data_IF_727452857467
#
_entry.id   IF_727452857467
#
_cell.length_a   1.000
_cell.length_b   1.000
_cell.length_c   1.000
_cell.angle_alpha   90.00
_cell.angle_beta   90.00
_cell.angle_gamma   90.00
#
_symmetry.space_group_name_H-M   'P 1'
#
loop_
_entity.id
_entity.type
_entity.pdbx_description
1 polymer ?
#
# COMPACT_ATOMS: atom_id res chain seq x y z
N UNK A 1 18.58 -15.21 62.04
CA UNK A 1 17.81 -14.16 61.50
C UNK A 1 18.45 -12.90 60.60
N UNK A 2 19.59 -12.87 61.20
CA UNK A 2 20.88 -12.07 60.06
C UNK A 2 21.03 -12.45 58.93
N UNK A 3 21.65 -13.28 58.36
CA UNK A 3 22.03 -14.35 57.81
C UNK A 3 21.15 -14.19 56.59
N UNK A 4 19.54 -14.11 57.24
CA UNK A 4 18.38 -14.66 55.78
C UNK A 4 18.07 -13.14 55.32
N UNK A 5 18.00 -11.79 56.06
CA UNK A 5 17.50 -10.71 55.23
C UNK A 5 19.14 -10.34 54.34
N UNK A 6 20.09 -10.80 54.06
CA UNK A 6 21.33 -10.53 53.31
C UNK A 6 21.19 -11.35 52.29
N UNK A 7 20.89 -12.98 52.09
CA UNK A 7 20.45 -13.42 51.38
C UNK A 7 19.19 -12.57 50.40
N UNK A 8 18.20 -12.12 50.92
CA UNK A 8 16.99 -11.50 50.26
C UNK A 8 17.36 -10.43 49.54
N UNK A 9 18.42 -9.30 50.18
CA UNK A 9 18.93 -8.34 49.71
C UNK A 9 19.71 -8.69 48.30
N UNK A 10 20.52 -9.62 48.47
CA UNK A 10 21.16 -9.78 47.23
C UNK A 10 20.63 -10.42 46.19
N UNK A 11 19.56 -11.34 46.05
CA UNK A 11 18.48 -11.59 45.52
C UNK A 11 18.03 -10.81 44.84
N UNK A 12 17.48 -9.81 45.77
CA UNK A 12 16.59 -8.26 45.24
C UNK A 12 18.06 -7.77 44.39
N UNK A 13 18.60 -7.71 44.44
CA UNK A 13 19.53 -6.59 43.64
C UNK A 13 20.00 -7.97 42.20
N UNK A 14 20.14 -8.86 42.73
CA UNK A 14 20.47 -9.52 41.00
C UNK A 14 18.96 -9.57 39.98
N UNK A 15 18.07 -9.32 40.40
CA UNK A 15 16.51 -9.24 40.01
C UNK A 15 16.32 -7.98 39.57
N UNK A 16 17.16 -6.73 40.25
CA UNK A 16 17.13 -5.52 39.92
C UNK A 16 17.73 -5.26 38.80
N UNK A 17 19.44 -6.10 38.84
CA UNK A 17 20.45 -6.48 37.34
C UNK A 17 20.32 -6.83 36.33
N UNK A 18 19.39 -8.07 36.58
CA UNK A 18 18.71 -8.91 35.01
C UNK A 18 17.50 -7.67 34.33
N UNK A 19 16.85 -7.11 35.16
CA UNK A 19 16.39 -6.13 34.10
C UNK A 19 17.30 -5.06 33.23
N UNK A 20 18.03 -5.65 32.74
CA UNK A 20 18.87 -4.77 31.73
C UNK A 20 18.38 -4.81 30.69
N UNK A 21 17.49 -3.90 29.90
CA UNK A 21 16.47 -3.50 29.01
C UNK A 21 17.77 -3.36 27.98
N UNK A 22 17.78 -4.55 26.73
CA UNK A 22 18.15 -4.47 26.27
C UNK A 22 18.09 -3.36 25.07
N UNK A 23 18.92 -2.56 25.34
CA UNK A 23 18.75 -1.03 24.68
C UNK A 23 19.45 -1.50 23.49
N UNK A 24 18.49 -1.81 22.04
CA UNK A 24 18.97 -2.37 21.08
C UNK A 24 19.32 -1.14 20.22
N UNK A 25 20.86 -0.72 20.02
CA UNK A 25 21.43 0.43 19.00
C UNK A 25 20.74 0.47 18.08
N UNK A 26 19.88 1.84 17.87
CA UNK A 26 19.47 2.00 16.72
C UNK A 26 20.55 1.95 15.68
N UNK A 27 20.00 1.09 14.73
CA UNK A 27 20.87 0.96 13.30
C UNK A 27 20.92 2.52 12.76
N UNK A 28 22.11 2.12 11.86
CA UNK A 28 22.29 3.80 11.06
C UNK A 28 21.03 4.15 10.26
N UNK A 29 20.38 3.09 9.73
CA UNK A 29 19.40 3.32 8.75
C UNK A 29 18.40 3.88 10.09
N UNK A 30 17.74 3.82 10.79
CA UNK A 30 17.09 4.00 11.75
C UNK A 30 17.14 5.58 12.24
N UNK A 31 18.61 5.51 12.73
CA UNK A 31 19.11 7.52 12.77
C UNK A 31 18.79 8.21 11.62
N UNK A 32 18.75 7.51 10.48
CA UNK A 32 18.88 8.61 9.98
C UNK A 32 17.43 8.46 9.07
N UNK A 33 16.39 7.79 9.14
CA UNK A 33 15.23 7.88 9.20
C UNK A 33 14.46 8.59 10.15
N UNK A 34 14.94 8.76 11.36
CA UNK A 34 14.80 9.43 12.36
C UNK A 34 14.96 11.00 12.32
N UNK A 35 16.04 11.56 11.66
CA UNK A 35 16.20 12.53 10.72
C UNK A 35 15.23 13.15 10.13
N UNK A 36 14.46 12.33 9.60
CA UNK A 36 13.65 12.99 8.83
C UNK A 36 12.08 13.75 9.85
N UNK A 37 12.39 15.32 9.26
CA UNK A 37 11.47 15.57 10.74
C UNK A 37 9.70 15.33 10.58
N UNK A 38 8.92 14.84 9.17
CA UNK A 38 7.89 14.93 8.99
C UNK A 38 7.77 13.09 9.72
N UNK A 39 8.41 12.09 9.75
CA UNK A 39 8.82 10.81 10.12
C UNK A 39 8.52 11.32 11.66
N UNK A 40 6.86 10.30 12.74
CA UNK A 40 7.03 10.59 13.79
C UNK A 40 7.01 9.25 14.43
N UNK A 41 6.73 8.32 13.61
CA UNK A 41 7.23 7.07 14.20
C UNK A 41 7.66 5.87 13.52
N UNK A 42 8.49 5.02 13.83
CA UNK A 42 9.10 4.02 13.71
C UNK A 42 9.25 2.82 13.91
N UNK A 43 8.84 1.66 13.24
CA UNK A 43 8.48 0.33 14.01
C UNK A 43 9.31 -0.61 12.81
N UNK A 44 10.26 -1.85 13.68
CA UNK A 44 10.89 -2.54 12.84
C UNK A 44 9.74 -3.66 12.39
N UNK A 45 10.23 -4.49 11.25
CA UNK A 45 9.35 -5.09 11.19
C UNK A 45 10.36 -6.61 10.45
N UNK A 46 10.34 -7.55 10.94
CA UNK A 46 9.90 -8.57 10.37
C UNK A 46 10.87 -9.21 8.43
N UNK A 47 11.69 -9.11 7.92
CA UNK A 47 12.05 -9.93 6.88
C UNK A 47 12.55 -10.76 6.30
N UNK A 48 12.37 -11.18 5.52
CA UNK A 48 13.43 -12.45 4.57
C UNK A 48 14.08 -11.75 3.70
N UNK A 49 13.98 -10.47 3.31
CA UNK A 49 13.96 -10.04 1.56
C UNK A 49 15.09 -9.02 1.73
N UNK A 50 15.07 -8.77 2.87
CA UNK A 50 15.94 -7.52 2.86
C UNK A 50 16.44 -7.43 4.23
N UNK A 51 17.76 -6.18 4.15
CA UNK A 51 18.34 -6.08 5.45
C UNK A 51 17.86 -6.07 6.47
N UNK A 52 17.18 -4.69 6.73
CA UNK A 52 16.20 -4.49 7.21
C UNK A 52 15.06 -3.47 6.68
N UNK A 53 14.19 -3.32 7.77
CA UNK A 53 12.89 -3.27 7.53
C UNK A 53 11.89 -2.63 8.19
N UNK A 54 11.18 -1.44 7.95
CA UNK A 54 10.50 -0.09 9.04
C UNK A 54 9.22 -0.40 8.20
N UNK A 55 8.09 -0.59 9.13
CA UNK A 55 6.80 0.86 9.25
C UNK A 55 7.40 2.10 9.62
N UNK A 56 6.77 3.15 8.97
CA UNK A 56 6.81 4.85 8.96
C UNK A 56 5.74 5.29 8.69
N UNK A 57 5.58 6.53 9.71
CA UNK A 57 4.43 7.30 9.63
C UNK A 57 4.87 8.89 9.33
N UNK A 58 4.48 9.09 7.87
CA UNK A 58 4.74 10.83 7.37
C UNK A 58 3.95 11.25 7.51
N UNK A 59 4.10 12.76 8.10
CA UNK A 59 3.27 13.60 8.28
C UNK A 59 2.49 14.03 6.92
N UNK A 60 1.77 14.03 5.97
CA UNK A 60 1.45 15.05 4.86
C UNK A 60 0.43 15.72 5.46
N UNK A 61 0.55 17.20 4.50
CA UNK A 61 -0.64 18.33 4.39
C UNK A 61 -1.93 17.49 4.01
N UNK A 62 -3.44 17.40 4.47
CA UNK A 62 -4.53 17.46 3.72
C UNK A 62 -4.34 18.15 2.07
N UNK A 63 -3.99 19.25 2.39
CA UNK A 63 -3.74 19.87 1.20
C UNK A 63 -2.67 20.73 1.00
N UNK A 64 -1.67 20.28 -0.09
CA UNK A 64 -0.40 20.49 0.32
C UNK A 64 0.24 22.03 -0.43
N UNK A 65 -1.12 22.79 -1.30
CA UNK A 65 -1.07 24.66 -0.99
C UNK A 65 -1.44 25.24 -0.07
N UNK A 66 -2.55 24.45 1.11
CA UNK A 66 -2.69 24.89 1.83
C UNK A 66 -2.58 24.27 3.01
N UNK A 67 -1.10 23.82 3.57
CA UNK A 67 -0.57 23.22 4.83
C UNK A 67 -1.88 23.07 6.55
N UNK A 68 -1.84 24.65 6.26
CA UNK A 68 -3.20 25.30 7.17
C UNK A 68 -4.25 24.36 7.45
N UNK A 69 -4.59 23.71 6.74
CA UNK A 69 -6.21 23.35 6.56
C UNK A 69 -5.77 21.99 7.28
N UNK A 70 -4.94 21.23 7.82
CA UNK A 70 -4.76 20.37 8.67
C UNK A 70 -3.46 18.97 8.06
N UNK A 71 -3.21 18.16 8.80
CA UNK A 71 -2.64 16.93 8.58
C UNK A 71 -3.26 15.41 8.48
N UNK A 72 -2.68 14.16 8.18
CA UNK A 72 -2.38 12.96 8.45
C UNK A 72 -1.67 12.41 8.49
N UNK A 73 -1.03 11.09 8.52
CA UNK A 73 -0.08 10.51 8.88
C UNK A 73 -0.63 9.23 7.62
N UNK A 74 0.31 9.33 6.89
CA UNK A 74 0.43 8.44 5.85
C UNK A 74 1.65 7.42 5.90
N UNK A 75 1.23 6.10 6.10
CA UNK A 75 2.31 4.59 5.86
C UNK A 75 2.99 4.89 5.35
N UNK A 76 4.16 4.71 5.45
CA UNK A 76 5.59 4.62 4.22
C UNK A 76 6.15 3.21 4.92
N UNK A 77 6.26 2.31 4.01
CA UNK A 77 7.36 1.05 4.32
C UNK A 77 8.71 1.38 3.81
N UNK A 78 9.75 1.18 4.62
CA UNK A 78 11.28 1.18 4.29
C UNK A 78 11.77 0.29 4.26
N UNK A 79 12.42 -0.01 2.99
CA UNK A 79 12.91 -1.73 2.81
C UNK A 79 14.10 -1.78 2.39
N UNK A 80 15.70 -1.66 3.50
CA UNK A 80 16.83 -1.61 3.15
C UNK A 80 17.84 -2.54 2.40
N UNK A 81 18.34 -2.13 1.49
CA UNK A 81 19.77 -3.38 0.80
C UNK A 81 20.73 -2.49 0.95
N UNK A 82 20.93 -1.41 0.95
CA UNK A 82 22.37 -1.00 0.94
C UNK A 82 22.28 0.57 0.36
N UNK A 83 22.76 1.56 1.51
CA UNK A 83 23.06 2.96 1.24
C UNK A 83 23.07 3.64 -0.77
N UNK A 84 24.02 2.55 -1.04
CA UNK A 84 24.85 2.74 -2.21
C UNK A 84 24.01 2.20 -3.33
N UNK A 85 22.74 1.51 -3.48
CA UNK A 85 21.75 0.47 -4.08
C UNK A 85 20.89 2.05 -4.64
N UNK A 86 20.56 1.73 -5.77
CA UNK A 86 19.10 2.04 -6.19
C UNK A 86 17.88 1.85 -5.57
N UNK A 87 17.06 3.07 -5.48
CA UNK A 87 15.65 2.66 -4.64
C UNK A 87 14.53 3.11 -5.48
N UNK A 88 13.49 1.79 -5.66
CA UNK A 88 12.56 1.55 -6.03
C UNK A 88 11.20 2.50 -5.15
N UNK A 89 10.70 3.33 -5.81
CA UNK A 89 9.43 3.66 -4.91
C UNK A 89 8.03 2.89 -5.91
N UNK A 90 7.61 2.64 -4.45
CA UNK A 90 6.28 1.80 -5.42
C UNK A 90 5.08 2.87 -4.89
N UNK A 91 4.58 3.36 -6.26
CA UNK A 91 3.48 4.54 -6.32
C UNK A 91 2.43 3.30 -6.00
N UNK A 92 1.71 3.10 -5.17
CA UNK A 92 0.12 2.65 -4.53
C UNK A 92 -0.78 3.12 -5.16
N UNK A 93 -1.99 2.49 -5.42
CA UNK A 93 -3.45 3.09 -5.67
C UNK A 93 -4.35 2.89 -4.50
N UNK A 94 -4.13 2.14 -3.63
CA UNK A 94 -5.11 1.74 -2.74
C UNK A 94 -3.97 1.32 -0.89
N UNK A 95 -4.42 0.45 -0.38
CA UNK A 95 -3.79 0.21 1.13
C UNK A 95 -2.68 -0.33 0.76
N UNK A 96 -1.28 -0.20 1.53
CA UNK A 96 -0.54 -1.30 1.64
C UNK A 96 -0.38 -2.44 3.03
N UNK A 97 -1.15 -2.74 3.38
CA UNK A 97 -1.06 -3.77 4.30
C UNK A 97 -0.50 -4.71 4.08
N UNK A 98 -0.46 -5.49 2.57
CA UNK A 98 0.58 -7.06 1.97
C UNK A 98 1.98 -6.59 1.98
N UNK A 99 2.27 -5.59 2.06
CA UNK A 99 3.91 -4.87 1.85
C UNK A 99 4.01 -5.05 3.44
N UNK A 100 3.52 -5.28 4.11
CA UNK A 100 3.78 -5.57 5.73
C UNK A 100 4.79 -6.70 6.16
N UNK A 101 3.96 -7.38 4.84
CA UNK A 101 4.65 -9.33 5.43
C UNK A 101 6.28 -9.65 5.12
N UNK A 102 7.27 -10.44 6.35
CA UNK A 102 8.43 -10.44 6.27
C UNK A 102 8.79 -10.85 4.37
N UNK A 103 7.97 -11.63 3.76
CA UNK A 103 8.41 -12.00 2.34
C UNK A 103 8.09 -11.01 1.14
N UNK A 104 7.53 -10.50 1.34
CA UNK A 104 7.31 -9.24 0.34
C UNK A 104 8.44 -8.74 -0.69
N UNK A 105 8.80 -8.81 -1.67
CA UNK A 105 9.74 -7.82 -2.33
C UNK A 105 8.92 -7.26 -3.41
N UNK A 106 8.64 -6.39 -3.88
CA UNK A 106 8.37 -5.98 -5.58
C UNK A 106 9.36 -6.04 -6.45
N UNK A 107 8.72 -6.87 -7.52
CA UNK A 107 9.41 -7.24 -8.56
C UNK A 107 10.51 -6.48 -9.26
N UNK A 108 10.55 -5.15 -9.43
CA UNK A 108 12.10 -4.71 -9.67
C UNK A 108 13.05 -4.04 -9.05
N UNK A 109 12.32 -4.07 -7.31
CA UNK A 109 12.74 -3.89 -6.19
C UNK A 109 14.41 -5.15 -6.30
N UNK A 110 13.83 -6.38 -6.47
CA UNK A 110 14.25 -7.75 -6.91
C UNK A 110 15.03 -8.07 -7.46
N UNK A 111 15.04 -7.41 -9.20
CA UNK A 111 15.41 -7.54 -10.09
C UNK A 111 17.27 -7.06 -10.11
N UNK A 112 16.53 -5.70 -9.67
CA UNK A 112 18.16 -4.55 -9.71
C UNK A 112 18.35 -4.57 -8.06
N UNK A 113 18.15 -5.86 -7.31
CA UNK A 113 18.58 -5.54 -5.92
C UNK A 113 18.39 -4.02 -5.18
N UNK A 114 17.80 -3.68 -5.24
CA UNK A 114 17.50 -1.99 -4.67
C UNK A 114 16.56 -2.24 -3.45
N UNK A 115 16.48 -0.93 -2.63
CA UNK A 115 16.22 -0.32 -1.69
C UNK A 115 14.41 -0.30 -2.21
N UNK A 116 13.46 -0.43 -1.07
CA UNK A 116 11.68 -0.51 -1.64
C UNK A 116 11.56 0.51 -0.41
N UNK A 117 10.95 1.92 -1.40
CA UNK A 117 9.61 2.82 -0.41
C UNK A 117 8.80 2.34 -1.12
N UNK A 118 7.76 2.01 0.10
CA UNK A 118 6.19 1.89 -0.07
C UNK A 118 5.78 2.33 0.28
N UNK A 119 4.51 3.32 -0.82
CA UNK A 119 3.69 4.31 -0.27
C UNK A 119 2.46 4.21 -0.43
N UNK A 120 1.85 3.94 1.07
CA UNK A 120 0.23 3.53 0.70
C UNK A 120 -0.46 4.94 0.80
N UNK A 121 -1.74 4.65 -0.28
CA UNK A 121 -2.16 5.88 -1.38
C UNK A 121 -3.29 6.60 0.31
N UNK A 122 -2.97 7.69 0.00
CA UNK A 122 -3.77 8.65 1.34
C UNK A 122 -5.26 8.02 1.04
N UNK A 123 -5.68 8.22 2.14
CA UNK A 123 -7.64 7.74 2.56
C UNK A 123 -7.80 5.98 2.11
N UNK A 124 -6.63 5.66 2.61
CA UNK A 124 -7.02 3.94 2.62
C UNK A 124 -6.42 3.77 3.90
N UNK A 125 -6.77 2.56 4.57
CA UNK A 125 -6.28 1.75 5.44
C UNK A 125 -5.71 3.03 6.72
N UNK A 126 -4.31 2.81 7.04
CA UNK A 126 -3.92 3.71 7.92
C UNK A 126 -3.91 4.81 7.66
N UNK A 127 -4.07 5.58 6.41
CA UNK A 127 -3.42 6.67 5.85
C UNK A 127 -4.62 7.64 5.56
N UNK A 128 -5.68 7.37 6.07
CA UNK A 128 -6.95 8.35 6.32
C UNK A 128 -6.83 9.29 6.90
N UNK A 129 -7.08 10.47 6.42
CA UNK A 129 -7.32 11.52 7.45
C UNK A 129 -8.80 11.41 8.54
N UNK A 130 -8.55 11.87 9.67
CA UNK A 130 -9.99 12.04 10.38
C UNK A 130 -10.06 13.36 10.78
N UNK A 131 -10.75 14.00 10.43
CA UNK A 131 -12.32 13.60 9.89
C UNK A 131 -12.27 13.39 8.46
N UNK A 132 -13.15 12.49 7.62
CA UNK A 132 -12.67 12.55 6.41
C UNK A 132 -13.11 13.87 5.85
N UNK A 133 -12.37 14.31 4.93
CA UNK A 133 -13.09 15.01 3.38
C UNK A 133 -12.08 15.13 2.24
N UNK A 134 -13.25 14.49 1.68
CA UNK A 134 -12.81 13.64 0.40
C UNK A 134 -12.63 14.83 -0.49
N UNK A 135 -12.52 16.64 -0.69
CA UNK A 135 -12.03 17.14 -1.51
C UNK A 135 -10.73 17.02 -1.82
N UNK A 136 -9.97 16.68 -0.57
CA UNK A 136 -8.43 16.22 -0.50
C UNK A 136 -8.24 15.25 -1.01
N UNK A 137 -8.69 14.64 -1.71
CA UNK A 137 -8.41 13.41 -2.64
C UNK A 137 -8.61 13.61 -4.13
N UNK A 138 -7.50 14.67 -4.00
CA UNK A 138 -7.01 14.56 -5.63
C UNK A 138 -5.57 14.05 -6.12
N UNK A 139 -5.73 14.40 -7.43
CA UNK A 139 -4.18 13.73 -8.04
C UNK A 139 -3.11 14.21 -7.86
N UNK A 140 -3.24 15.25 -7.87
CA UNK A 140 -2.04 16.78 -7.45
C UNK A 140 -1.56 16.09 -5.84
N UNK A 141 -2.35 16.46 -4.65
CA UNK A 141 -2.39 16.05 -3.64
C UNK A 141 -1.20 14.67 -3.51
N UNK A 142 -1.98 13.89 -4.47
CA UNK A 142 -1.49 12.37 -3.81
C UNK A 142 0.04 12.34 -4.83
N UNK A 143 0.41 12.90 -5.53
CA UNK A 143 1.11 13.24 -5.91
C UNK A 143 2.36 14.58 -5.69
N UNK A 144 1.68 14.99 -4.60
CA UNK A 144 3.00 15.81 -3.77
C UNK A 144 2.93 15.05 -2.66
N UNK A 145 2.37 14.07 -2.06
CA UNK A 145 2.53 13.12 -1.40
C UNK A 145 4.09 12.03 -1.53
N UNK A 146 3.79 11.96 -2.56
CA UNK A 146 5.11 10.72 -3.15
C UNK A 146 6.26 11.59 -3.31
N UNK A 147 5.90 13.08 -3.53
CA UNK A 147 6.96 14.32 -3.73
C UNK A 147 7.87 14.88 -2.76
N UNK A 148 6.71 14.47 -1.58
CA UNK A 148 7.65 15.31 -0.03
C UNK A 148 8.20 13.73 0.36
N UNK A 149 8.03 13.05 0.25
CA UNK A 149 8.66 11.31 0.88
C UNK A 149 9.94 11.36 -0.26
N UNK A 150 9.90 11.11 -1.67
CA UNK A 150 11.03 10.99 -2.60
C UNK A 150 12.34 12.54 -2.45
N UNK A 151 11.79 13.39 -2.18
CA UNK A 151 12.43 14.58 -1.64
C UNK A 151 13.47 14.21 -0.24
N UNK A 152 12.79 13.81 0.60
CA UNK A 152 12.86 13.16 2.32
C UNK A 152 14.10 12.06 2.42
N UNK A 153 13.55 10.83 1.63
CA UNK A 153 14.86 9.84 1.39
C UNK A 153 15.46 10.08 0.55
N UNK A 154 15.89 10.92 -0.63
CA UNK A 154 17.12 10.73 -1.20
C UNK A 154 18.01 11.52 -0.13
N UNK A 155 18.14 12.16 0.55
CA UNK A 155 18.91 12.10 1.54
C UNK A 155 19.56 11.20 2.21
N UNK A 156 18.87 9.84 2.34
CA UNK A 156 19.56 8.78 3.13
C UNK A 156 19.72 7.80 1.76
N UNK A 157 19.21 7.65 0.56
CA UNK A 157 19.18 7.13 -0.80
C UNK A 157 19.55 8.04 -2.40
N UNK A 158 20.80 8.29 -2.27
CA UNK A 158 21.51 9.21 -2.95
C UNK A 158 21.52 8.76 -4.61
N UNK A 159 21.47 7.33 -4.80
CA UNK A 159 21.36 6.46 -6.31
C UNK A 159 20.45 7.23 -6.80
N UNK A 160 19.86 6.12 -7.85
CA UNK A 160 19.25 5.92 -8.98
C UNK A 160 17.58 5.67 -8.14
N UNK A 161 16.75 6.45 -8.68
CA UNK A 161 15.57 6.44 -8.30
C UNK A 161 14.41 6.11 -9.58
N UNK A 162 13.61 4.78 -9.29
CA UNK A 162 12.60 4.16 -10.02
C UNK A 162 11.09 3.76 -9.61
N UNK A 163 10.53 4.83 -10.38
CA UNK A 163 8.72 5.15 -9.69
C UNK A 163 8.05 3.12 -10.24
N UNK A 164 7.52 2.90 -9.54
CA UNK A 164 6.89 2.08 -10.17
C UNK A 164 5.25 1.72 -9.31
N UNK A 165 4.15 1.03 -10.35
CA UNK A 165 2.66 0.58 -9.17
C UNK A 165 2.01 -0.13 -10.80
N UNK A 166 0.79 -0.90 -10.16
CA UNK A 166 0.29 -1.75 -10.69
C UNK A 166 -1.02 -1.43 -10.88
N UNK A 167 -1.64 -1.28 -12.37
CA UNK A 167 -2.94 -0.65 -11.68
C UNK A 167 -3.47 0.51 -11.45
N UNK A 168 -4.41 0.86 -10.31
CA UNK A 168 -4.60 2.31 -10.62
C UNK A 168 -3.02 2.60 -9.33
N UNK A 169 -2.12 1.89 -9.36
CA UNK A 169 -0.41 2.24 -8.60
C UNK A 169 0.49 2.11 -9.58
N UNK A 170 -0.38 1.58 -11.08
CA UNK A 170 0.58 2.36 -12.03
C UNK A 170 -0.05 3.41 -12.86
N UNK A 171 -1.04 4.23 -12.50
CA UNK A 171 -1.74 5.29 -12.67
C UNK A 171 -1.13 6.18 -11.93
N UNK A 172 -0.85 5.93 -10.76
CA UNK A 172 -0.42 7.46 -9.89
C UNK A 172 0.83 7.17 -10.44
N UNK A 173 1.88 6.16 -10.66
CA UNK A 173 3.26 6.16 -11.32
C UNK A 173 3.00 7.47 -12.85
N UNK A 174 2.02 7.26 -13.03
CA UNK A 174 1.79 8.25 -14.77
C UNK A 174 1.59 9.72 -13.92
N UNK A 175 0.70 9.84 -12.71
CA UNK A 175 0.47 10.99 -12.36
C UNK A 175 1.51 11.55 -11.52
N UNK A 176 2.00 10.93 -10.71
CA UNK A 176 4.04 11.46 -10.60
C UNK A 176 5.00 11.95 -11.29
N UNK A 177 4.77 11.16 -12.20
CA UNK A 177 5.90 11.54 -13.22
C UNK A 177 5.26 13.16 -13.61
N UNK A 178 4.32 12.88 -14.01
CA UNK A 178 3.48 13.92 -15.09
C UNK A 178 3.59 15.23 -14.11
N UNK A 179 3.30 15.48 -12.29
CA UNK A 179 3.46 16.18 -11.81
C UNK A 179 4.88 17.21 -11.47
N UNK A 180 6.13 15.89 -10.90
CA UNK A 180 7.16 16.10 -10.92
C UNK A 180 8.21 14.79 -11.98
N UNK A 181 8.82 15.34 -13.08
CA UNK A 181 9.25 14.85 -14.02
C UNK A 181 10.26 14.58 -13.53
N UNK A 182 11.12 15.23 -13.04
CA UNK A 182 12.09 15.09 -12.56
C UNK A 182 12.67 14.37 -10.87
N UNK A 183 12.06 13.84 -10.48
CA UNK A 183 11.74 13.03 -8.74
C UNK A 183 12.56 11.75 -8.82
N UNK A 184 12.43 11.63 -9.80
CA UNK A 184 12.91 9.51 -10.23
C UNK A 184 13.31 9.43 -12.22
N UNK A 185 14.44 9.13 -11.93
CA UNK A 185 15.07 8.21 -13.11
C UNK A 185 14.25 7.84 -14.05
N UNK A 186 13.43 6.94 -13.70
CA UNK A 186 12.83 5.92 -14.76
C UNK A 186 11.35 5.85 -13.71
N UNK A 187 10.41 5.56 -14.91
CA UNK A 187 8.67 5.40 -13.85
C UNK A 187 8.54 3.82 -15.11
N UNK A 188 8.27 2.85 -14.25
CA UNK A 188 7.76 1.85 -14.65
C UNK A 188 6.31 1.25 -14.34
N UNK A 189 5.11 2.19 -15.19
CA UNK A 189 3.89 2.05 -14.85
C UNK A 189 2.91 0.60 -15.16
N UNK A 190 2.73 -0.17 -14.36
CA UNK A 190 2.26 -1.78 -15.06
C UNK A 190 0.93 -1.99 -15.38
N UNK A 191 0.39 -1.71 -16.59
CA UNK A 191 -1.13 -1.61 -16.65
C UNK A 191 -2.07 -0.96 -16.08
N UNK A 192 -0.96 0.34 -16.57
CA UNK A 192 -1.47 1.38 -15.74
C UNK A 192 -2.89 1.63 -16.39
N UNK A 193 -4.12 2.04 -16.03
CA UNK A 193 -5.48 2.79 -16.81
C UNK A 193 -5.23 4.05 -16.63
N UNK A 194 -5.40 4.18 -18.03
CA UNK A 194 -5.50 5.67 -18.69
C UNK A 194 -6.89 6.09 -18.72
N UNK A 195 -8.16 6.60 -17.78
CA UNK A 195 -9.39 6.58 -17.68
C UNK A 195 -9.51 8.29 -17.91
N UNK A 196 -10.97 8.60 -19.33
CA UNK A 196 -11.21 9.55 -19.37
C UNK A 196 -12.17 9.84 -19.13
N UNK A 197 -12.99 9.31 -18.24
CA UNK A 197 -14.52 9.96 -17.06
C UNK A 197 -14.36 8.23 -16.33
N UNK A 198 -15.65 8.55 -15.61
CA UNK A 198 -16.23 7.45 -15.07
C UNK A 198 -16.99 6.41 -16.13
N UNK A 199 -17.48 7.15 -16.96
CA UNK A 199 -18.23 6.23 -18.27
C UNK A 199 -16.98 6.43 -19.24
N UNK A 200 -16.03 5.77 -19.11
CA UNK A 200 -15.38 5.41 -20.48
C UNK A 200 -15.74 4.43 -21.48
N UNK A 201 -16.11 5.27 -22.05
CA UNK A 201 -16.81 4.60 -23.48
C UNK A 201 -16.05 3.56 -24.33
N UNK A 202 -15.05 2.82 -23.91
CA UNK A 202 -13.98 2.28 -24.75
C UNK A 202 -14.55 0.91 -24.39
N UNK A 203 -14.97 0.35 -23.01
CA UNK A 203 -15.15 -0.93 -22.32
C UNK A 203 -16.04 -1.49 -22.98
N UNK A 204 -17.16 -1.17 -23.35
CA UNK A 204 -18.19 -2.16 -24.17
C UNK A 204 -18.08 -2.26 -25.68
N UNK A 205 -17.66 -1.03 -26.57
CA UNK A 205 -16.61 -2.00 -27.97
C UNK A 205 -15.31 -2.82 -27.36
N UNK A 206 -15.20 -2.96 -26.46
CA UNK A 206 -13.89 -3.84 -26.02
C UNK A 206 -14.34 -5.22 -26.18
N UNK A 207 -15.44 -5.36 -25.11
CA UNK A 207 -16.34 -6.28 -24.52
C UNK A 207 -16.95 -7.17 -25.85
N UNK A 208 -17.68 -6.29 -26.74
CA UNK A 208 -18.28 -6.62 -27.90
C UNK A 208 -17.29 -7.74 -28.74
N UNK A 209 -16.32 -7.25 -29.04
CA UNK A 209 -14.91 -7.28 -29.97
C UNK A 209 -13.94 -8.39 -29.24
N UNK A 210 -13.84 -8.51 -28.22
CA UNK A 210 -12.57 -9.05 -27.34
C UNK A 210 -13.21 -11.08 -27.83
N UNK A 211 -12.13 -11.41 -28.19
CA UNK A 211 -12.27 -13.43 -28.16
C UNK A 211 -13.30 -13.75 -29.39
N UNK A 212 -13.63 -14.59 -29.45
CA UNK A 212 -14.27 -15.06 -30.18
C UNK A 212 -16.22 -14.99 -29.98
N UNK A 213 -17.16 -14.84 -31.26
CA UNK A 213 -18.35 -14.98 -31.33
C UNK A 213 -19.05 -15.70 -30.14
N UNK A 214 -18.19 -17.26 -30.35
CA UNK A 214 -19.33 -18.20 -29.66
C UNK A 214 -18.25 -18.18 -28.12
N UNK A 215 -17.54 -17.29 -27.93
CA UNK A 215 -17.08 -17.59 -26.59
C UNK A 215 -18.03 -16.01 -25.91
N UNK A 216 -17.78 -14.95 -26.11
CA UNK A 216 -18.82 -14.12 -25.97
C UNK A 216 -19.81 -14.53 -25.61
N UNK A 217 -20.78 -15.06 -26.68
CA UNK A 217 -22.17 -15.81 -25.75
C UNK A 217 -22.27 -16.91 -25.04
N UNK A 218 -21.19 -17.71 -24.64
CA UNK A 218 -20.83 -18.52 -23.56
C UNK A 218 -21.13 -17.67 -22.17
N UNK A 219 -20.45 -16.67 -22.15
CA UNK A 219 -20.45 -15.87 -20.89
C UNK A 219 -21.62 -15.17 -20.94
N UNK A 220 -22.40 -14.76 -21.57
CA UNK A 220 -23.42 -13.96 -22.10
C UNK A 220 -24.68 -14.87 -21.23
N UNK A 221 -24.67 -16.30 -21.30
CA UNK A 221 -25.47 -17.56 -21.45
C UNK A 221 -25.21 -17.35 -20.20
N UNK A 222 -23.86 -17.53 -19.37
CA UNK A 222 -23.92 -17.97 -18.40
C UNK A 222 -23.98 -16.96 -17.21
N UNK A 223 -23.62 -15.85 -17.54
CA UNK A 223 -24.01 -14.33 -16.49
C UNK A 223 -25.65 -14.26 -16.49
N UNK A 224 -26.72 -14.69 -17.64
CA UNK A 224 -28.02 -14.23 -17.76
C UNK A 224 -28.95 -15.71 -16.58
N UNK A 225 -27.91 -16.88 -17.04
CA UNK A 225 -28.78 -18.51 -16.41
C UNK A 225 -27.83 -18.14 -14.84
N UNK A 226 -26.92 -17.48 -14.38
CA UNK A 226 -26.45 -16.92 -13.06
C UNK A 226 -27.85 -15.91 -12.32
N UNK A 227 -27.78 -14.82 -13.20
CA UNK A 227 -28.96 -14.03 -12.79
C UNK A 227 -30.23 -14.36 -12.58
N UNK A 228 -31.31 -15.91 -13.41
CA UNK A 228 -31.83 -16.57 -13.84
C UNK A 228 -32.44 -17.25 -12.16
N UNK A 229 -30.91 -17.78 -12.11
CA UNK A 229 -31.33 -18.71 -10.90
C UNK A 229 -30.80 -18.06 -9.72
N UNK A 230 -31.17 -16.63 -9.18
CA UNK A 230 -30.20 -16.06 -7.95
C UNK A 230 -30.99 -16.78 -7.08
N UNK A 231 -32.05 -16.91 -6.79
CA UNK A 231 -33.01 -16.97 -5.57
C UNK A 231 -32.56 -18.38 -5.36
N UNK A 232 -31.69 -19.18 -6.18
CA UNK A 232 -30.77 -20.63 -5.28
C UNK A 232 -29.39 -19.89 -5.64
N UNK A 233 -29.14 -19.43 -6.00
CA UNK A 233 -27.39 -19.02 -6.08
C UNK A 233 -26.78 -17.95 -5.10
N UNK A 234 -27.76 -17.23 -4.53
CA UNK A 234 -27.58 -15.98 -3.71
C UNK A 234 -27.30 -16.36 -2.31
N UNK A 235 -28.05 -17.65 -1.52
CA UNK A 235 -27.66 -17.98 -0.50
C UNK A 235 -26.29 -18.73 0.11
N UNK A 236 -26.00 -19.67 -1.38
CA UNK A 236 -24.67 -20.27 -1.44
C UNK A 236 -23.43 -18.80 -1.26
N UNK A 237 -23.50 -18.06 -2.29
CA UNK A 237 -22.98 -16.75 -2.40
C UNK A 237 -22.54 -15.97 -1.24
N UNK A 238 -23.92 -16.23 -0.17
CA UNK A 238 -24.17 -15.09 0.85
C UNK A 238 -22.68 -15.98 2.04
N UNK A 239 -23.57 -17.44 1.97
CA UNK A 239 -22.37 -18.57 2.82
C UNK A 239 -20.98 -18.34 2.50
N UNK A 240 -20.54 -18.15 1.10
CA UNK A 240 -19.18 -17.86 0.79
C UNK A 240 -18.80 -16.92 1.14
N UNK A 241 -19.87 -15.83 1.08
CA UNK A 241 -18.67 -14.51 1.72
C UNK A 241 -18.72 -14.42 3.03
N UNK A 242 -19.32 -15.25 3.65
CA UNK A 242 -19.39 -15.64 5.00
C UNK A 242 -17.78 -15.62 5.50
N UNK A 243 -18.04 -16.98 4.79
CA UNK A 243 -16.73 -18.04 4.70
C UNK A 243 -15.20 -17.15 4.92
N UNK A 244 -15.07 -16.27 4.06
CA UNK A 244 -13.98 -15.86 3.87
C UNK A 244 -14.25 -14.21 4.25
N UNK A 245 -15.42 -14.24 5.44
CA UNK A 245 -14.90 -13.19 6.23
C UNK A 245 -15.19 -11.71 5.13
N UNK A 246 -15.83 -11.71 4.05
CA UNK A 246 -16.16 -10.88 3.55
C UNK A 246 -17.05 -9.64 3.83
N UNK A 247 -16.82 -8.53 3.83
CA UNK A 247 -18.03 -7.46 4.36
C UNK A 247 -17.94 -6.38 3.31
N UNK A 248 -19.20 -5.82 2.82
CA UNK A 248 -19.84 -4.79 2.19
C UNK A 248 -20.80 -3.72 2.79
N UNK A 249 -20.64 -2.91 1.92
CA UNK A 249 -21.38 -1.56 2.12
C UNK A 249 -22.57 -1.64 1.51
N UNK A 250 -22.87 -2.44 0.92
CA UNK A 250 -24.08 -2.43 0.34
C UNK A 250 -24.73 -4.04 0.77
N UNK A 251 -26.40 -3.80 -0.27
CA UNK A 251 -26.70 -5.11 0.14
C UNK A 251 -26.34 -6.65 -0.21
N UNK A 252 -26.13 -7.59 0.15
CA UNK A 252 -25.54 -9.19 -0.55
C UNK A 252 -26.33 -9.37 -1.88
N UNK A 253 -27.14 -8.80 -2.35
CA UNK A 253 -28.39 -8.87 -3.43
C UNK A 253 -27.52 -8.20 -4.41
N UNK A 254 -27.49 -6.65 -4.46
CA UNK A 254 -26.46 -5.91 -5.23
C UNK A 254 -25.22 -6.49 -5.45
N UNK A 255 -24.31 -7.05 -4.30
CA UNK A 255 -23.27 -7.85 -4.60
C UNK A 255 -23.13 -8.40 -5.66
N UNK A 256 -23.89 -9.38 -5.46
CA UNK A 256 -24.07 -10.29 -6.06
C UNK A 256 -24.68 -10.41 -7.69
N UNK A 257 -25.29 -9.32 -8.31
CA UNK A 257 -25.44 -8.61 -9.38
C UNK A 257 -24.57 -8.63 -9.69
N UNK A 258 -23.71 -7.20 -9.06
CA UNK A 258 -22.36 -6.58 -9.34
C UNK A 258 -21.52 -8.21 -10.10
N UNK A 259 -21.38 -8.78 -9.02
CA UNK A 259 -20.44 -9.87 -9.20
C UNK A 259 -20.49 -11.01 -10.61
N UNK A 260 -22.05 -11.03 -11.03
CA UNK A 260 -22.07 -11.88 -12.12
C UNK A 260 -21.82 -10.89 -13.22
N UNK A 261 -22.11 -9.32 -13.36
CA UNK A 261 -22.13 -8.14 -14.53
C UNK A 261 -20.72 -8.06 -14.73
N UNK A 262 -19.98 -8.17 -13.47
CA UNK A 262 -18.43 -7.79 -13.44
C UNK A 262 -17.76 -9.03 -14.35
N UNK A 263 -18.13 -10.31 -14.36
CA UNK A 263 -17.58 -11.53 -14.41
C UNK A 263 -17.10 -11.22 -16.17
N UNK A 264 -17.48 -10.88 -17.07
CA UNK A 264 -17.04 -10.49 -18.61
C UNK A 264 -15.75 -9.72 -18.32
N UNK A 265 -15.15 -8.81 -17.71
CA UNK A 265 -14.44 -8.27 -16.88
C UNK A 265 -13.47 -9.00 -16.61
N UNK A 266 -13.31 -9.61 -15.42
CA UNK A 266 -12.39 -10.48 -14.64
C UNK A 266 -11.66 -11.77 -15.64
N UNK A 267 -12.69 -11.94 -16.60
CA UNK A 267 -12.20 -13.07 -17.34
C UNK A 267 -11.22 -12.96 -18.27
N UNK A 268 -11.41 -11.38 -18.76
CA UNK A 268 -10.88 -11.16 -20.16
C UNK A 268 -9.33 -10.40 -19.62
N UNK A 269 -9.27 -10.33 -18.91
CA UNK A 269 -8.09 -9.65 -17.96
C UNK A 269 -6.81 -10.58 -18.01
#
# INVERSE_FOLDING_TARGET
MKNMHIRYAALLLFVLLSASASSFAQTVLEQKISGISAIKEIRPLETSEFSEKYVTYFTQPLDHRHPEKGSFRQRVIVSHVGFDRPTVIVTEGYGAAYALRPQYREELSKLLNANMIFVEYRYFLESTPEPKDWQYLTAENSADDLHAITTAFKNIYPGKWIATGISKGGQTTLLYRTFYPDDVDISVPYVAPLCYGVEDGRHEPFLHKVSTPENRKKIEDFQLEALKRKATLLPRFEKYCTEKSYSFRAPIEEIYDYSVLEYSFALWQ
#
